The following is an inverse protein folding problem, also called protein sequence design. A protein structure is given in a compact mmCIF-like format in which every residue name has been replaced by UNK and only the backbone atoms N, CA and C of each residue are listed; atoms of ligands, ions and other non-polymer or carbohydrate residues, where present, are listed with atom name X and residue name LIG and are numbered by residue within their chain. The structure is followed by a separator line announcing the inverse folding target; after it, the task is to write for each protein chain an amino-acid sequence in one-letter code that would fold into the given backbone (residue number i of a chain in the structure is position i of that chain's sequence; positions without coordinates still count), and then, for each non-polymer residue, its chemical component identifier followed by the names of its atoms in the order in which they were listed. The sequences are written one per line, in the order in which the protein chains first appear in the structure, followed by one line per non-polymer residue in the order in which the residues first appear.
data_IF_773458757109
#
_entry.id   IF_773458757109
#
_cell.length_a   1.000
_cell.length_b   1.000
_cell.length_c   1.000
_cell.angle_alpha   90.00
_cell.angle_beta   90.00
_cell.angle_gamma   90.00
#
_symmetry.space_group_name_H-M   'P 1'
#
loop_
_entity.id
_entity.type
_entity.pdbx_description
1 polymer ?
#
# COMPACT_ATOMS: atom_id res chain seq x y z
N UNK A 1 5.29 7.00 -5.81
CA UNK A 1 4.60 7.82 -4.36
C UNK A 1 5.25 7.03 -2.86
N UNK A 2 5.31 7.70 -2.22
CA UNK A 2 5.38 7.06 -0.82
C UNK A 2 4.58 5.94 -0.60
N UNK A 3 5.34 4.87 -0.26
CA UNK A 3 4.26 3.58 0.33
C UNK A 3 4.91 2.48 1.60
N UNK A 4 4.01 2.23 2.36
CA UNK A 4 4.51 1.37 3.24
C UNK A 4 4.53 0.10 2.79
N UNK A 5 5.88 -0.57 2.74
CA UNK A 5 5.99 -1.66 1.98
C UNK A 5 6.57 -3.00 3.08
N UNK A 6 5.76 -4.13 2.88
CA UNK A 6 5.90 -5.60 3.85
C UNK A 6 7.34 -6.22 2.77
N UNK A 7 8.75 -6.44 3.39
CA UNK A 7 9.77 -7.03 2.99
C UNK A 7 10.51 -8.24 4.00
N UNK A 8 9.17 -8.81 4.48
CA UNK A 8 9.23 -9.88 5.15
C UNK A 8 9.09 -9.81 6.67
N UNK A 9 8.98 -10.62 7.47
CA UNK A 9 8.61 -10.98 9.21
C UNK A 9 9.46 -9.56 9.83
N UNK A 10 8.64 -8.68 10.43
CA UNK A 10 8.83 -7.58 11.20
C UNK A 10 9.70 -6.50 10.47
N UNK A 11 9.55 -6.54 9.11
CA UNK A 11 10.25 -5.92 7.66
C UNK A 11 9.35 -5.10 7.03
N UNK A 12 8.86 -3.90 7.83
CA UNK A 12 8.41 -2.87 6.90
C UNK A 12 8.70 -1.58 6.71
N UNK A 13 9.28 -0.72 5.82
CA UNK A 13 10.04 0.29 5.25
C UNK A 13 8.89 0.90 4.13
N UNK A 14 9.14 2.40 4.85
CA UNK A 14 8.66 3.61 3.73
C UNK A 14 9.54 3.29 2.43
N UNK A 15 8.60 3.01 1.51
CA UNK A 15 9.51 3.13 0.50
C UNK A 15 9.22 4.05 -0.89
N UNK A 16 9.50 4.84 -2.01
CA UNK A 16 9.52 5.50 -3.08
C UNK A 16 8.80 4.51 -4.11
N UNK A 17 7.52 4.20 -4.80
CA UNK A 17 7.69 3.16 -5.42
C UNK A 17 6.58 3.98 -6.90
N UNK A 18 6.61 3.62 -7.86
CA UNK A 18 5.85 4.14 -9.01
C UNK A 18 4.19 4.47 -8.88
N UNK A 19 4.01 5.68 -9.67
CA UNK A 19 2.43 6.10 -9.13
C UNK A 19 1.76 4.64 -9.86
N UNK A 20 0.18 4.42 -9.42
CA UNK A 20 -0.66 3.51 -10.01
C UNK A 20 -1.02 3.64 -11.43
N UNK A 21 -1.35 2.74 -12.49
CA UNK A 21 -1.56 3.17 -13.43
C UNK A 21 -3.26 1.81 -14.00
N UNK A 22 -4.14 2.67 -14.22
CA UNK A 22 -4.91 1.80 -15.13
C UNK A 22 -4.56 0.52 -15.50
N UNK A 23 -5.14 -0.38 -15.41
CA UNK A 23 -5.06 -1.83 -15.98
C UNK A 23 -5.89 -1.61 -16.92
N UNK A 24 -7.60 -1.83 -16.13
CA UNK A 24 -8.96 -2.33 -16.88
C UNK A 24 -9.66 -1.21 -16.98
N UNK A 25 -10.66 -1.39 -17.60
CA UNK A 25 -11.65 -0.03 -17.76
C UNK A 25 -12.52 0.20 -16.98
N UNK A 26 -12.44 -0.69 -15.90
CA UNK A 26 -13.35 -0.43 -14.69
C UNK A 26 -12.53 0.16 -13.63
N UNK A 27 -11.21 0.37 -13.50
CA UNK A 27 -10.66 0.81 -12.55
C UNK A 27 -10.65 2.07 -12.12
N UNK A 28 -10.01 2.72 -10.95
CA UNK A 28 -10.06 3.92 -11.06
C UNK A 28 -8.42 3.97 -9.63
N UNK A 29 -7.94 5.51 -10.39
CA UNK A 29 -7.03 5.57 -9.09
C UNK A 29 -7.52 6.94 -7.95
N UNK A 30 -7.54 7.01 -6.79
CA UNK A 30 -8.07 7.66 -5.81
C UNK A 30 -6.61 8.24 -5.20
N UNK A 31 -7.47 9.35 -4.60
CA UNK A 31 -6.23 9.97 -3.55
C UNK A 31 -6.32 9.73 -2.48
N UNK A 32 -5.38 9.14 -1.86
CA UNK A 32 -6.15 8.65 -0.14
C UNK A 32 -5.17 9.79 0.43
N UNK A 33 -6.88 9.96 1.31
CA UNK A 33 -7.06 11.21 2.31
C UNK A 33 -6.50 10.97 3.83
N UNK A 34 -7.37 9.18 3.68
CA UNK A 34 -7.06 8.60 5.23
C UNK A 34 -7.07 6.74 5.02
N UNK A 35 -6.19 6.03 5.75
CA UNK A 35 -6.14 4.64 6.16
C UNK A 35 -6.06 4.30 7.36
N UNK A 36 -6.07 2.96 7.52
CA UNK A 36 -5.92 2.25 9.01
C UNK A 36 -5.45 1.11 9.38
N UNK A 37 -5.10 0.68 10.11
CA UNK A 37 -4.72 -0.68 10.37
C UNK A 37 -5.45 -1.66 10.44
N UNK A 38 -6.24 -2.78 9.80
CA UNK A 38 -6.32 -4.14 9.59
C UNK A 38 -5.92 -4.86 11.04
N UNK A 39 -6.36 -5.70 11.96
CA UNK A 39 -6.00 -6.60 12.69
C UNK A 39 -5.53 -8.01 12.10
N UNK A 40 -5.72 -7.98 10.76
CA UNK A 40 -5.18 -9.02 9.93
C UNK A 40 -3.63 -8.54 9.75
N UNK A 41 -3.31 -7.10 9.46
CA UNK A 41 -1.99 -6.40 9.27
C UNK A 41 -1.05 -6.69 10.23
N UNK A 42 -1.51 -7.55 11.13
CA UNK A 42 -0.23 -7.47 12.60
C UNK A 42 0.05 -8.42 12.19
N UNK A 43 -0.95 -9.74 11.44
CA UNK A 43 -0.27 -10.84 11.42
C UNK A 43 1.09 -10.97 10.91
N UNK A 44 1.38 -9.97 9.66
CA UNK A 44 2.10 -9.61 8.69
C UNK A 44 3.31 -8.70 8.83
N UNK A 45 2.52 -7.65 9.43
CA UNK A 45 3.99 -6.11 9.63
C UNK A 45 4.87 -6.72 10.29
#
# INVERSE_FOLDING_TARGET
MKALVYSGPGKKSWKEVPDPVIQQPTDVIVKMVATTICGTDLHIL
#
